data_IF_471681434086
#
_entry.id   IF_471681434086
#
_cell.length_a   1.000
_cell.length_b   1.000
_cell.length_c   1.000
_cell.angle_alpha   90.00
_cell.angle_beta   90.00
_cell.angle_gamma   90.00
#
_symmetry.space_group_name_H-M   'P 1'
#
loop_
_entity.id
_entity.type
_entity.pdbx_description
1 polymer ?
#
# COMPACT_ATOMS: atom_id res chain seq x y z
N UNK A 1 -6.99 6.18 -33.61
CA UNK A 1 -6.75 5.61 -33.05
C UNK A 1 -7.88 4.27 -33.43
N UNK A 2 -7.25 3.89 -34.43
CA UNK A 2 -8.29 2.33 -35.06
C UNK A 2 -8.43 1.41 -34.38
N UNK A 3 -10.16 1.39 -34.30
CA UNK A 3 -10.47 -0.15 -33.73
C UNK A 3 -10.07 -1.50 -35.01
N UNK A 4 -9.47 -2.20 -35.10
CA UNK A 4 -9.37 -2.77 -35.76
C UNK A 4 -10.23 -4.19 -34.92
N UNK A 5 -11.69 -3.92 -35.06
CA UNK A 5 -12.78 -5.36 -34.84
C UNK A 5 -11.82 -6.70 -35.56
N UNK A 6 -10.83 -7.23 -35.12
CA UNK A 6 -10.88 -8.48 -35.42
C UNK A 6 -12.48 -8.96 -35.42
N UNK A 7 -13.00 -9.71 -36.81
CA UNK A 7 -13.96 -10.89 -37.01
C UNK A 7 -13.19 -11.89 -35.93
N UNK A 8 -13.88 -12.00 -34.65
CA UNK A 8 -13.58 -13.65 -34.72
C UNK A 8 -14.10 -14.56 -35.71
N UNK A 9 -13.48 -15.41 -35.78
CA UNK A 9 -14.06 -16.24 -35.94
C UNK A 9 -14.45 -17.55 -34.61
N UNK A 10 -16.02 -17.63 -35.33
CA UNK A 10 -16.05 -18.30 -33.56
C UNK A 10 -15.92 -19.40 -33.68
N UNK A 11 -15.49 -19.81 -32.63
CA UNK A 11 -14.80 -20.79 -31.98
C UNK A 11 -15.15 -21.94 -31.58
N UNK A 12 -15.55 -23.07 -31.52
CA UNK A 12 -16.06 -24.36 -30.77
C UNK A 12 -15.61 -24.62 -29.36
N UNK A 13 -16.47 -24.04 -28.41
CA UNK A 13 -16.06 -24.24 -27.12
C UNK A 13 -15.96 -25.75 -26.62
N UNK A 14 -15.31 -26.20 -25.60
CA UNK A 14 -15.44 -27.46 -25.38
C UNK A 14 -16.60 -27.99 -24.72
N UNK A 15 -17.32 -26.94 -23.95
CA UNK A 15 -18.85 -28.12 -24.11
C UNK A 15 -19.70 -27.88 -24.95
N UNK A 16 -19.37 -27.20 -25.74
CA UNK A 16 -20.38 -27.65 -27.37
C UNK A 16 -19.84 -28.55 -27.91
N UNK A 17 -18.52 -28.93 -27.75
CA UNK A 17 -17.53 -29.61 -28.59
C UNK A 17 -18.41 -31.15 -27.87
N UNK A 18 -18.46 -31.33 -26.62
CA UNK A 18 -18.68 -32.34 -25.55
C UNK A 18 -20.53 -32.47 -26.29
N UNK A 19 -21.13 -32.02 -26.47
CA UNK A 19 -22.71 -31.76 -27.48
C UNK A 19 -22.72 -32.48 -28.73
N UNK A 20 -21.95 -31.82 -29.16
CA UNK A 20 -21.67 -32.16 -30.92
C UNK A 20 -20.92 -33.93 -30.92
N UNK A 21 -20.09 -34.07 -30.21
CA UNK A 21 -19.98 -35.41 -30.16
C UNK A 21 -20.63 -36.54 -29.21
N UNK A 22 -21.71 -36.33 -28.74
CA UNK A 22 -22.74 -36.58 -28.08
C UNK A 22 -23.62 -37.09 -29.35
N UNK A 23 -24.29 -35.95 -29.64
CA UNK A 23 -25.68 -35.75 -30.59
C UNK A 23 -25.36 -35.97 -32.65
N UNK A 24 -24.22 -36.12 -32.56
CA UNK A 24 -23.83 -35.91 -34.62
C UNK A 24 -23.32 -37.23 -34.64
N UNK A 25 -23.82 -38.00 -36.26
CA UNK A 25 -23.24 -38.75 -36.65
C UNK A 25 -21.68 -39.05 -36.85
N UNK A 26 -21.07 -40.19 -36.76
CA UNK A 26 -19.84 -40.07 -36.77
C UNK A 26 -19.26 -39.29 -38.38
N UNK A 27 -19.97 -39.37 -39.52
CA UNK A 27 -19.51 -38.67 -40.71
C UNK A 27 -19.30 -36.79 -40.52
N UNK A 28 -20.52 -36.51 -39.78
CA UNK A 28 -20.69 -34.75 -39.81
C UNK A 28 -19.13 -34.71 -38.52
N UNK A 29 -19.19 -35.54 -37.71
CA UNK A 29 -17.95 -35.47 -36.62
C UNK A 29 -16.81 -35.61 -37.44
N UNK A 30 -16.27 -35.68 -38.48
CA UNK A 30 -15.38 -36.07 -39.23
C UNK A 30 -15.39 -34.57 -40.16
N UNK A 31 -16.47 -33.55 -40.56
CA UNK A 31 -16.21 -32.74 -40.83
C UNK A 31 -16.42 -31.36 -40.47
N UNK A 32 -16.03 -31.74 -39.35
CA UNK A 32 -15.62 -30.37 -38.44
C UNK A 32 -14.47 -30.05 -38.57
N UNK A 33 -14.36 -28.57 -38.63
CA UNK A 33 -12.93 -28.20 -39.37
C UNK A 33 -12.41 -27.64 -37.57
N UNK A 34 -11.56 -28.61 -38.08
CA UNK A 34 -10.37 -28.70 -36.75
C UNK A 34 -9.79 -27.61 -36.70
N UNK A 35 -9.34 -26.22 -37.64
CA UNK A 35 -9.42 -24.98 -37.04
C UNK A 35 -9.77 -24.30 -36.35
N UNK A 36 -11.20 -24.56 -35.71
CA UNK A 36 -12.06 -24.18 -35.13
C UNK A 36 -11.99 -24.91 -33.38
N UNK A 37 -11.49 -25.77 -33.29
CA UNK A 37 -11.43 -27.03 -31.92
C UNK A 37 -10.57 -26.27 -31.03
N UNK A 38 -11.09 -26.39 -29.63
CA UNK A 38 -10.25 -26.29 -28.44
C UNK A 38 -8.71 -26.87 -29.04
N UNK A 39 -7.37 -26.20 -28.04
CA UNK A 39 -6.10 -26.04 -28.26
C UNK A 39 -6.36 -27.58 -27.71
N UNK A 40 -6.75 -27.92 -26.27
CA UNK A 40 -7.11 -28.67 -25.21
C UNK A 40 -8.10 -29.80 -25.51
N UNK A 41 -8.16 -30.69 -25.94
CA UNK A 41 -9.30 -31.80 -26.15
C UNK A 41 -8.89 -32.84 -25.20
N UNK A 42 -9.89 -33.31 -23.93
CA UNK A 42 -9.42 -33.84 -22.75
C UNK A 42 -9.60 -35.26 -23.30
N UNK A 43 -9.11 -36.35 -23.15
CA UNK A 43 -9.19 -37.97 -23.61
C UNK A 43 -10.09 -38.68 -23.08
N UNK A 44 -11.32 -38.24 -22.26
CA UNK A 44 -12.59 -38.68 -21.50
C UNK A 44 -13.49 -38.42 -22.66
N UNK A 45 -13.43 -37.28 -23.54
CA UNK A 45 -14.89 -37.11 -24.83
C UNK A 45 -14.36 -38.14 -25.52
N UNK A 46 -13.21 -39.19 -26.04
CA UNK A 46 -13.70 -40.23 -26.84
C UNK A 46 -14.55 -41.20 -25.95
N UNK A 47 -14.48 -41.43 -24.67
CA UNK A 47 -15.18 -42.38 -23.79
C UNK A 47 -16.74 -41.90 -24.02
N UNK A 48 -17.01 -40.55 -23.40
CA UNK A 48 -18.61 -40.36 -23.78
C UNK A 48 -18.86 -39.99 -24.89
N UNK A 49 -18.05 -40.68 -26.15
CA UNK A 49 -19.02 -40.77 -27.57
C UNK A 49 -19.64 -41.86 -27.65
N UNK A 50 -20.89 -42.01 -28.49
CA UNK A 50 -21.34 -43.30 -28.91
C UNK A 50 -20.59 -43.95 -29.93
N UNK A 51 -20.46 -45.88 -29.39
CA UNK A 51 -19.44 -46.46 -29.73
C UNK A 51 -19.38 -46.25 -31.14
N UNK A 52 -20.30 -46.36 -32.30
CA UNK A 52 -20.06 -45.97 -33.93
C UNK A 52 -19.63 -44.92 -34.17
N UNK A 53 -19.35 -43.91 -33.58
CA UNK A 53 -18.70 -42.34 -33.42
C UNK A 53 -17.27 -42.35 -32.65
N UNK A 54 -16.91 -43.23 -31.87
CA UNK A 54 -15.32 -43.30 -31.46
C UNK A 54 -14.31 -43.01 -32.36
N UNK A 55 -13.98 -44.01 -33.26
CA UNK A 55 -13.19 -43.72 -34.22
C UNK A 55 -13.17 -42.48 -34.90
N UNK A 56 -14.10 -41.62 -35.47
CA UNK A 56 -14.35 -40.57 -35.90
C UNK A 56 -14.21 -39.60 -34.75
N UNK A 57 -14.16 -39.29 -33.59
CA UNK A 57 -13.59 -38.66 -32.72
C UNK A 57 -12.00 -38.44 -32.44
N UNK A 58 -11.91 -39.68 -32.40
CA UNK A 58 -10.41 -40.06 -31.87
C UNK A 58 -9.45 -39.43 -33.36
N UNK A 59 -9.88 -39.50 -34.78
CA UNK A 59 -9.23 -38.68 -35.90
C UNK A 59 -9.15 -37.60 -35.53
N UNK A 60 -10.44 -37.09 -35.32
CA UNK A 60 -10.90 -35.20 -35.21
C UNK A 60 -9.49 -34.82 -33.72
N UNK A 61 -9.85 -35.69 -33.15
CA UNK A 61 -8.87 -35.10 -32.15
C UNK A 61 -7.41 -35.59 -32.42
N UNK A 62 -6.78 -36.75 -32.91
CA UNK A 62 -5.71 -36.21 -33.37
C UNK A 62 -5.25 -35.18 -34.68
N UNK A 63 -6.23 -35.05 -35.88
CA UNK A 63 -6.02 -34.13 -36.48
C UNK A 63 -6.00 -32.70 -35.98
N UNK A 64 -6.83 -32.42 -34.83
CA UNK A 64 -6.65 -31.17 -34.29
C UNK A 64 -5.67 -30.85 -33.50
N UNK A 65 -4.80 -32.13 -33.02
CA UNK A 65 -3.61 -31.70 -31.99
C UNK A 65 -2.34 -31.86 -32.84
N UNK A 66 -2.34 -32.61 -34.45
CA UNK A 66 -1.60 -32.11 -35.46
C UNK A 66 -1.66 -30.63 -35.86
N UNK A 67 -2.81 -30.40 -36.59
CA UNK A 67 -3.05 -28.69 -36.69
C UNK A 67 -2.68 -27.85 -35.23
N UNK A 68 -2.96 -27.83 -34.23
CA UNK A 68 -2.30 -26.97 -33.43
C UNK A 68 -1.08 -27.07 -32.93
N UNK A 69 -0.46 -28.24 -33.16
CA UNK A 69 1.46 -28.29 -32.90
C UNK A 69 2.03 -27.92 -34.22
N UNK A 70 1.66 -27.90 -35.28
CA UNK A 70 2.05 -27.06 -36.97
C UNK A 70 1.80 -26.00 -36.35
N UNK A 71 0.73 -25.62 -36.33
CA UNK A 71 0.82 -23.85 -35.92
C UNK A 71 1.78 -23.19 -34.63
N UNK A 72 1.86 -23.82 -33.66
CA UNK A 72 2.64 -23.53 -32.50
C UNK A 72 4.04 -23.86 -32.89
N UNK A 73 4.41 -24.88 -34.16
CA UNK A 73 5.64 -24.61 -34.46
C UNK A 73 5.99 -23.90 -35.42
N UNK A 74 5.37 -23.34 -36.50
CA UNK A 74 5.14 -22.05 -37.46
C UNK A 74 5.14 -21.05 -36.29
N UNK A 75 4.30 -20.56 -35.33
CA UNK A 75 4.36 -19.49 -34.84
C UNK A 75 5.93 -19.53 -34.13
N UNK A 76 6.67 -20.37 -33.22
CA UNK A 76 7.97 -20.61 -32.44
C UNK A 76 9.17 -19.91 -33.77
N UNK A 77 8.47 -20.46 -34.83
CA UNK A 77 10.16 -20.32 -35.95
C UNK A 77 9.89 -18.68 -36.56
N UNK A 78 8.07 -18.22 -36.31
CA UNK A 78 7.90 -16.71 -36.83
C UNK A 78 8.59 -15.56 -35.53
N UNK A 79 8.20 -15.56 -34.62
CA UNK A 79 8.44 -15.23 -33.08
C UNK A 79 9.33 -15.29 -32.44
N UNK A 80 9.68 -16.57 -31.80
CA UNK A 80 10.90 -16.70 -31.32
C UNK A 80 9.83 -18.19 -30.13
N UNK A 81 11.17 -18.17 -29.03
CA UNK A 81 11.37 -19.18 -28.06
C UNK A 81 10.59 -17.59 -26.62
N UNK A 82 11.14 -16.93 -26.87
CA UNK A 82 10.36 -15.58 -25.40
C UNK A 82 9.29 -15.50 -25.65
N UNK A 83 8.52 -15.19 -27.38
CA UNK A 83 7.28 -14.74 -27.37
C UNK A 83 5.99 -16.19 -27.14
N UNK A 84 6.35 -17.23 -27.40
CA UNK A 84 5.93 -18.42 -27.20
C UNK A 84 5.90 -18.67 -25.67
N UNK A 85 6.96 -18.39 -24.81
CA UNK A 85 6.87 -18.50 -23.29
C UNK A 85 5.74 -17.23 -22.81
N UNK A 86 5.48 -15.83 -23.78
CA UNK A 86 5.17 -14.92 -22.87
C UNK A 86 3.41 -15.72 -23.33
N UNK A 87 3.16 -15.99 -24.38
CA UNK A 87 1.86 -16.80 -24.58
C UNK A 87 1.48 -17.63 -23.75
N UNK A 88 2.26 -18.39 -23.25
CA UNK A 88 2.22 -19.95 -22.32
C UNK A 88 1.98 -19.06 -20.73
N UNK A 89 2.27 -18.00 -20.73
CA UNK A 89 2.22 -17.61 -19.61
C UNK A 89 1.04 -16.16 -19.33
N UNK A 90 0.10 -15.96 -20.69
CA UNK A 90 -0.84 -15.72 -21.11
C UNK A 90 -2.54 -16.53 -20.29
N UNK A 91 -2.24 -17.54 -20.75
CA UNK A 91 -2.95 -18.83 -20.13
C UNK A 91 -2.58 -18.75 -18.48
N UNK A 92 -2.12 -18.41 -17.55
CA UNK A 92 -2.25 -18.69 -16.47
C UNK A 92 -2.05 -17.04 -15.51
N UNK A 93 -1.61 -15.70 -16.18
CA UNK A 93 -2.02 -14.51 -16.12
C UNK A 93 -2.78 -14.64 -15.04
N UNK A 94 -2.77 -13.92 -13.92
CA UNK A 94 -4.00 -13.16 -12.95
C UNK A 94 -4.51 -14.28 -11.91
N UNK A 95 -4.45 -15.70 -12.39
CA UNK A 95 -4.79 -16.79 -11.85
C UNK A 95 -3.62 -17.56 -10.76
N UNK A 96 -2.54 -16.96 -10.14
CA UNK A 96 -1.65 -16.90 -9.64
C UNK A 96 -2.06 -17.41 -7.96
N UNK A 97 -1.41 -18.42 -7.60
CA UNK A 97 -1.70 -18.38 -5.96
C UNK A 97 -1.63 -17.27 -5.14
N UNK A 98 -0.71 -16.45 -5.65
CA UNK A 98 0.00 -15.03 -4.56
C UNK A 98 -1.18 -14.16 -4.98
N UNK A 99 -1.79 -14.09 -6.43
CA UNK A 99 -2.51 -12.46 -6.27
C UNK A 99 -3.94 -13.03 -6.17
N UNK A 100 -4.09 -14.42 -5.95
CA UNK A 100 -5.78 -15.21 -5.47
C UNK A 100 -5.54 -14.64 -3.86
N UNK A 101 -4.45 -15.04 -3.27
CA UNK A 101 -4.62 -14.96 -1.70
C UNK A 101 -4.16 -13.55 -1.22
N UNK A 102 -3.24 -13.07 -1.99
CA UNK A 102 -3.92 -11.33 -1.54
C UNK A 102 -4.62 -10.63 -1.75
N UNK A 103 -5.60 -11.13 -2.66
CA UNK A 103 -6.96 -10.43 -2.99
C UNK A 103 -8.22 -11.20 -2.30
N UNK A 104 -7.91 -12.30 -1.75
CA UNK A 104 -9.05 -12.46 -0.41
C UNK A 104 -8.45 -12.10 0.92
N UNK A 105 -7.14 -11.49 1.08
CA UNK A 105 -6.86 -10.77 2.15
C UNK A 105 -7.43 -8.92 2.17
N UNK A 106 -6.50 -8.55 0.93
CA UNK A 106 -7.53 -7.26 0.64
C UNK A 106 -9.34 -7.58 1.02
N UNK A 107 -9.83 -8.34 0.36
CA UNK A 107 -11.20 -7.94 0.90
C UNK A 107 -11.30 -8.51 2.47
N UNK A 108 -10.80 -9.26 2.77
CA UNK A 108 -11.11 -9.70 4.43
C UNK A 108 -10.97 -8.27 4.85
N UNK A 109 -9.62 -7.36 4.56
CA UNK A 109 -9.27 -6.07 4.92
C UNK A 109 -10.57 -4.84 4.89
N UNK A 110 -11.09 -5.38 3.86
CA UNK A 110 -12.17 -3.87 3.18
C UNK A 110 -13.45 -4.87 4.19
N UNK A 111 -13.65 -5.74 4.54
CA UNK A 111 -14.89 -6.30 5.01
C UNK A 111 -14.60 -6.40 6.45
N UNK A 112 -13.77 -6.25 7.22
CA UNK A 112 -13.47 -6.22 8.48
C UNK A 112 -13.50 -4.39 8.75
N UNK A 113 -12.90 -3.58 8.12
CA UNK A 113 -13.37 -2.44 7.91
C UNK A 113 -14.36 -1.66 7.91
N UNK A 114 -15.65 -2.14 6.82
CA UNK A 114 -17.24 -1.99 6.56
C UNK A 114 -17.86 -2.32 7.90
N UNK A 115 -17.16 -3.58 8.51
CA UNK A 115 -18.18 -3.97 9.84
C UNK A 115 -17.89 -2.99 11.14
N UNK A 116 -16.31 -2.53 11.24
CA UNK A 116 -16.10 -1.89 12.45
C UNK A 116 -16.46 -0.40 11.76
N UNK A 117 -16.63 0.21 10.71
CA UNK A 117 -17.51 1.56 10.34
C UNK A 117 -19.23 1.26 10.97
N UNK A 118 -19.90 0.16 10.64
CA UNK A 118 -21.11 0.21 11.39
C UNK A 118 -21.59 0.27 12.73
N UNK A 119 -20.47 0.08 13.53
CA UNK A 119 -20.39 -0.56 14.83
C UNK A 119 -20.15 -1.63 15.07
N UNK A 120 -20.40 -2.23 14.35
CA UNK A 120 -20.63 -3.85 14.20
C UNK A 120 -18.77 -4.36 14.82
N UNK A 121 -18.63 -4.13 16.00
CA UNK A 121 -17.52 -4.76 16.57
C UNK A 121 -16.30 -3.72 17.11
N UNK A 122 -15.59 -4.32 18.35
CA UNK A 122 -14.51 -3.08 18.86
C UNK A 122 -13.47 -3.32 17.92
N UNK A 123 -13.17 -2.07 17.06
CA UNK A 123 -12.17 -1.90 16.11
C UNK A 123 -10.79 -2.16 16.76
N UNK A 124 -10.19 -3.38 16.83
CA UNK A 124 -8.78 -3.55 17.13
C UNK A 124 -7.67 -3.43 16.30
N UNK A 125 -7.53 -2.39 16.64
CA UNK A 125 -6.17 -1.50 15.31
C UNK A 125 -4.96 -2.08 15.29
N UNK A 126 -4.41 -3.31 16.83
CA UNK A 126 -3.54 -4.16 16.27
C UNK A 126 -3.90 -5.35 15.13
N UNK A 127 -4.76 -5.66 15.24
CA UNK A 127 -5.46 -6.94 14.28
C UNK A 127 -5.46 -6.41 12.86
N UNK A 128 -5.71 -4.95 12.54
CA UNK A 128 -5.65 -4.22 11.29
C UNK A 128 -3.89 -4.14 10.88
N UNK A 129 -3.19 -3.84 11.77
CA UNK A 129 -1.58 -3.75 11.78
C UNK A 129 -0.85 -5.00 11.36
N UNK A 130 -1.62 -6.29 11.94
CA UNK A 130 -0.97 -7.76 11.50
C UNK A 130 -1.55 -7.70 9.71
N UNK A 131 -3.09 -7.44 10.21
CA UNK A 131 -3.12 -7.69 8.52
C UNK A 131 -2.97 -7.31 7.27
N UNK A 132 -2.69 -5.78 7.74
CA UNK A 132 -1.73 -4.78 6.82
C UNK A 132 -0.13 -5.72 6.71
N UNK A 133 0.84 -5.79 8.14
CA UNK A 133 1.62 -6.27 7.72
C UNK A 133 1.90 -7.72 6.79
N UNK A 134 1.02 -8.91 6.97
CA UNK A 134 1.11 -9.64 6.22
C UNK A 134 0.60 -9.25 4.38
N UNK A 135 -0.25 -8.32 4.24
CA UNK A 135 -0.12 -7.77 2.93
C UNK A 135 1.07 -6.83 2.25
N UNK A 136 1.40 -6.25 3.19
CA UNK A 136 2.80 -5.77 2.51
C UNK A 136 4.11 -6.94 2.19
N UNK A 137 3.65 -8.20 3.15
CA UNK A 137 4.73 -9.09 2.91
C UNK A 137 4.76 -9.85 1.38
N UNK A 138 3.47 -10.06 1.08
CA UNK A 138 3.08 -10.42 0.03
C UNK A 138 2.92 -9.50 -1.08
N UNK A 139 2.71 -8.22 -1.53
CA UNK A 139 2.76 -6.71 -1.66
C UNK A 139 4.47 -6.70 -2.63
N UNK A 140 5.55 -7.54 -2.04
CA UNK A 140 6.48 -7.98 -2.77
C UNK A 140 6.11 -8.92 -4.92
N UNK A 141 5.50 -9.85 -4.30
CA UNK A 141 5.10 -10.94 -4.84
C UNK A 141 4.07 -10.27 -5.86
N UNK A 142 3.39 -9.94 -5.78
CA UNK A 142 2.25 -9.66 -6.52
C UNK A 142 2.72 -8.24 -7.68
N UNK A 143 3.75 -7.58 -6.90
CA UNK A 143 4.30 -6.49 -8.37
C UNK A 143 5.32 -6.97 -8.73
N UNK A 144 6.39 -7.92 -8.79
CA UNK A 144 7.02 -8.95 -9.34
C UNK A 144 6.15 -9.55 -10.54
N UNK A 145 5.39 -10.27 -10.53
CA UNK A 145 4.32 -10.51 -10.92
C UNK A 145 3.56 -9.81 -11.88
N UNK A 146 3.34 -8.87 -11.50
CA UNK A 146 2.36 -7.68 -12.57
C UNK A 146 3.86 -7.05 -13.19
N UNK A 147 4.79 -6.80 -12.59
CA UNK A 147 6.00 -6.41 -13.66
C UNK A 147 6.51 -7.70 -14.48
N UNK A 148 6.37 -8.50 -14.42
CA UNK A 148 6.87 -9.85 -15.15
C UNK A 148 5.56 -10.02 -16.39
N UNK A 149 4.04 -9.75 -15.71
CA UNK A 149 3.45 -9.85 -17.00
C UNK A 149 3.40 -8.62 -18.00
N UNK A 150 3.48 -7.68 -17.60
CA UNK A 150 3.96 -6.27 -18.13
C UNK A 150 4.83 -6.32 -19.68
N UNK A 151 6.05 -6.85 -18.73
CA UNK A 151 7.19 -7.33 -19.59
C UNK A 151 6.55 -8.01 -20.88
N UNK A 152 5.96 -9.57 -20.58
CA UNK A 152 5.36 -10.21 -20.95
C UNK A 152 4.59 -9.37 -22.16
N UNK A 153 4.04 -8.96 -22.13
CA UNK A 153 2.89 -7.75 -22.90
C UNK A 153 3.11 -7.16 -23.84
N UNK A 154 4.42 -6.39 -23.33
CA UNK A 154 5.02 -5.31 -24.37
C UNK A 154 5.72 -6.36 -25.20
N UNK A 155 6.70 -7.80 -24.89
CA UNK A 155 7.01 -8.36 -26.03
C UNK A 155 6.24 -9.23 -26.93
N UNK A 156 5.09 -9.36 -26.53
CA UNK A 156 4.12 -9.47 -27.48
C UNK A 156 3.89 -8.47 -28.67
N UNK A 157 3.25 -7.18 -28.08
CA UNK A 157 3.15 -6.25 -28.75
C UNK A 157 4.30 -6.19 -29.56
N UNK A 158 5.50 -5.78 -29.31
CA UNK A 158 6.56 -5.54 -30.05
C UNK A 158 7.15 -6.93 -31.08
N UNK A 159 6.69 -8.01 -31.13
CA UNK A 159 7.11 -9.09 -31.99
C UNK A 159 5.89 -9.85 -32.49
N UNK A 160 4.90 -8.86 -33.10
CA UNK A 160 3.59 -9.34 -33.97
C UNK A 160 4.21 -9.87 -34.90
N UNK A 161 3.51 -11.01 -35.34
CA UNK A 161 4.25 -12.04 -36.69
C UNK A 161 3.37 -11.39 -37.59
N UNK A 162 4.22 -11.28 -38.75
CA UNK A 162 3.74 -10.54 -39.75
C UNK A 162 2.88 -11.53 -40.77
N UNK A 163 2.79 -12.46 -40.46
CA UNK A 163 2.07 -13.72 -41.03
C UNK A 163 0.60 -13.75 -40.27
N UNK A 164 -1.05 -13.19 -40.97
CA UNK A 164 -1.90 -12.49 -40.74
C UNK A 164 -2.56 -13.57 -40.29
N UNK A 165 -2.15 -15.11 -40.31
CA UNK A 165 -3.02 -16.37 -39.54
C UNK A 165 -2.56 -16.44 -38.19
N UNK A 166 -1.70 -15.56 -37.56
CA UNK A 166 -0.37 -16.52 -36.65
C UNK A 166 -0.94 -14.97 -35.65
N UNK A 167 -1.15 -13.65 -36.30
CA UNK A 167 -1.88 -12.57 -35.49
C UNK A 167 -2.73 -13.11 -34.41
N UNK A 168 -4.08 -13.32 -34.58
CA UNK A 168 -4.82 -13.71 -33.85
C UNK A 168 -4.97 -14.18 -31.94
N UNK A 169 -3.68 -15.08 -32.77
CA UNK A 169 -3.52 -16.31 -31.31
C UNK A 169 -2.50 -15.09 -30.46
N UNK A 170 -1.41 -14.51 -30.78
CA UNK A 170 -0.97 -13.45 -30.18
C UNK A 170 -1.56 -12.12 -30.04
N UNK A 171 -2.13 -11.94 -30.73
CA UNK A 171 -3.00 -10.59 -30.05
C UNK A 171 -4.55 -10.95 -28.94
N UNK A 172 -4.60 -11.97 -29.08
CA UNK A 172 -5.76 -12.84 -27.96
C UNK A 172 -4.77 -12.84 -26.63
N UNK A 173 -3.50 -13.57 -26.60
CA UNK A 173 -2.27 -13.34 -25.63
C UNK A 173 -2.45 -12.14 -25.11
N UNK A 174 -1.92 -11.34 -26.00
CA UNK A 174 -1.65 -9.73 -25.66
C UNK A 174 -3.01 -9.12 -24.81
N UNK A 175 -4.14 -9.76 -24.98
CA UNK A 175 -5.13 -8.95 -24.52
C UNK A 175 -5.74 -9.39 -23.07
N UNK A 176 -5.07 -11.12 -22.77
CA UNK A 176 -5.25 -11.45 -21.56
C UNK A 176 -4.52 -10.88 -20.95
N UNK A 177 -3.01 -10.81 -20.93
CA UNK A 177 -2.35 -10.03 -19.90
C UNK A 177 -2.54 -8.84 -20.08
N UNK A 178 -3.25 -8.02 -20.81
CA UNK A 178 -3.55 -6.73 -20.70
C UNK A 178 -4.66 -6.66 -19.78
N UNK A 179 -5.74 -7.21 -19.47
CA UNK A 179 -6.65 -7.51 -18.78
C UNK A 179 -6.19 -7.98 -17.00
N UNK A 180 -5.05 -8.98 -17.11
CA UNK A 180 -4.34 -9.18 -16.22
C UNK A 180 -3.86 -8.19 -15.31
N UNK A 181 -2.64 -7.16 -16.05
CA UNK A 181 -2.23 -6.46 -15.47
C UNK A 181 -3.46 -5.66 -14.71
N UNK A 182 -4.67 -5.08 -15.53
CA UNK A 182 -5.72 -4.46 -15.12
C UNK A 182 -6.14 -4.92 -13.75
N UNK A 183 -6.41 -5.68 -13.99
CA UNK A 183 -6.82 -6.70 -12.38
C UNK A 183 -5.78 -6.54 -11.61
N UNK A 184 -4.60 -6.83 -11.56
CA UNK A 184 -3.41 -6.79 -10.75
C UNK A 184 -3.59 -5.24 -10.03
N UNK A 185 -3.16 -4.09 -11.06
CA UNK A 185 -3.52 -3.00 -11.04
C UNK A 185 -4.61 -2.34 -10.15
N UNK A 186 -5.96 -2.58 -10.04
CA UNK A 186 -7.19 -2.53 -9.82
C UNK A 186 -7.36 -2.66 -7.83
N UNK A 187 -6.37 -4.04 -7.96
CA UNK A 187 -6.64 -4.99 -6.59
C UNK A 187 -5.47 -4.26 -5.91
N UNK A 188 -4.21 -3.78 -6.34
CA UNK A 188 -3.29 -2.87 -5.66
C UNK A 188 -4.00 -1.36 -5.53
N UNK A 189 -4.69 -1.40 -5.96
CA UNK A 189 -5.54 0.24 -5.75
C UNK A 189 -6.25 0.51 -4.77
N UNK A 190 -7.49 -0.95 -4.65
CA UNK A 190 -7.80 -1.58 -3.29
C UNK A 190 -7.07 -1.33 -2.40
N UNK A 191 -6.31 -1.82 -2.27
CA UNK A 191 -5.25 -2.16 -1.06
C UNK A 191 -4.98 -1.13 -0.66
N UNK A 192 -4.33 -0.10 -1.12
CA UNK A 192 -3.99 0.97 -0.87
C UNK A 192 -4.28 1.94 -0.44
N UNK A 193 -6.10 1.81 -0.58
CA UNK A 193 -6.93 2.71 -0.67
C UNK A 193 -7.64 2.16 1.23
N UNK A 194 -7.31 0.80 1.32
CA UNK A 194 -7.89 0.77 2.52
C UNK A 194 -6.33 0.41 3.76
N UNK A 195 -5.78 0.65 3.22
CA UNK A 195 -4.52 0.91 3.79
C UNK A 195 -4.30 2.21 4.12
N UNK A 196 -4.83 3.30 3.71
CA UNK A 196 -4.91 4.36 3.98
C UNK A 196 -5.72 5.54 5.04
N UNK A 197 -6.75 4.53 4.44
CA UNK A 197 -8.28 4.85 5.32
C UNK A 197 -7.75 4.39 6.65
N UNK A 198 -7.33 3.17 7.09
CA UNK A 198 -6.94 2.64 8.41
C UNK A 198 -6.09 3.87 9.19
N UNK A 199 -4.43 3.53 8.60
CA UNK A 199 -3.58 4.95 8.70
C UNK A 199 -3.96 6.16 9.58
N UNK A 200 -5.20 6.54 8.66
CA UNK A 200 -5.89 8.37 9.00
C UNK A 200 -6.39 7.75 9.94
N UNK A 201 -7.23 7.03 9.91
CA UNK A 201 -7.87 6.98 11.46
C UNK A 201 -7.08 6.87 12.85
N UNK A 202 -6.01 5.96 12.29
CA UNK A 202 -4.85 5.74 13.55
C UNK A 202 -4.49 7.01 14.02
N UNK A 203 -3.75 7.57 13.13
CA UNK A 203 -3.27 9.20 12.95
C UNK A 203 -3.97 10.35 13.33
N UNK A 204 -5.61 10.28 12.89
CA UNK A 204 -6.29 11.15 13.58
C UNK A 204 -6.79 10.60 15.30
N UNK A 205 -6.54 9.49 15.41
CA UNK A 205 -6.53 9.51 16.88
C UNK A 205 -5.69 9.45 17.92
N UNK A 206 -4.54 9.34 17.34
CA UNK A 206 -2.99 10.15 17.91
C UNK A 206 -3.30 11.09 17.94
N UNK A 207 -3.67 12.00 17.51
CA UNK A 207 -3.91 13.72 16.95
C UNK A 207 -4.80 14.27 17.71
N UNK A 208 -5.88 13.78 18.32
CA UNK A 208 -6.79 14.22 19.12
C UNK A 208 -6.04 13.37 20.61
N UNK A 209 -5.06 12.75 20.92
CA UNK A 209 -4.53 12.11 22.40
C UNK A 209 -3.50 13.20 22.51
N UNK A 210 -2.48 13.51 21.22
CA UNK A 210 -1.69 14.72 21.74
C UNK A 210 -2.39 16.03 22.15
N UNK A 211 -3.97 16.39 21.41
CA UNK A 211 -4.55 17.53 21.40
C UNK A 211 -5.21 17.56 22.91
N UNK A 212 -5.07 16.88 23.47
CA UNK A 212 -6.30 16.31 24.76
C UNK A 212 -4.73 16.14 25.76
N UNK A 213 -3.36 15.91 25.61
CA UNK A 213 -2.28 16.07 26.28
C UNK A 213 -1.55 17.77 26.51
N UNK A 214 -1.48 18.13 25.02
CA UNK A 214 -1.62 19.68 25.35
C UNK A 214 -2.30 20.49 25.99
N UNK A 215 -3.10 20.80 25.64
CA UNK A 215 -4.40 20.99 26.81
C UNK A 215 -4.12 20.82 27.78
N UNK A 216 -4.30 19.48 28.77
CA UNK A 216 -4.06 19.07 29.89
C UNK A 216 -2.50 19.63 30.70
N UNK A 217 -1.36 19.47 29.50
CA UNK A 217 -0.40 20.35 30.22
C UNK A 217 -0.33 21.80 30.06
N UNK A 218 -1.30 22.61 29.45
CA UNK A 218 -1.06 23.99 29.24
C UNK A 218 -2.14 24.35 30.95
N UNK A 219 -3.16 23.40 31.01
CA UNK A 219 -4.04 23.81 32.47
C UNK A 219 -2.99 23.73 33.52
N UNK A 220 -2.53 22.66 33.44
CA UNK A 220 -1.01 22.45 35.05
C UNK A 220 0.01 23.60 34.73
N UNK A 221 0.37 24.23 33.50
CA UNK A 221 1.02 25.25 33.30
C UNK A 221 0.38 26.41 34.31
N UNK A 222 -0.64 26.44 33.42
CA UNK A 222 -1.35 28.42 34.34
C UNK A 222 -1.47 27.13 35.44
N UNK A 223 -1.88 26.57 36.55
CA UNK A 223 -2.09 26.51 38.08
C UNK A 223 -0.61 26.43 38.36
N UNK A 224 0.74 25.96 37.89
CA UNK A 224 1.69 26.23 38.42
C UNK A 224 2.07 27.96 38.68
N UNK A 225 1.76 28.29 37.68
CA UNK A 225 1.74 30.17 37.55
C UNK A 225 1.47 30.58 38.89
N UNK A 226 -0.45 30.54 38.69
CA UNK A 226 -0.93 30.97 39.64
C UNK A 226 -0.19 30.12 41.26
N UNK A 227 0.08 29.21 41.61
CA UNK A 227 0.22 29.22 43.06
C UNK A 227 2.04 29.15 42.74
N UNK A 228 2.67 29.52 42.05
CA UNK A 228 4.13 30.37 42.26
C UNK A 228 4.16 31.95 42.76
N UNK A 229 2.81 32.50 41.66
CA UNK A 229 2.20 33.77 42.05
C UNK A 229 1.93 34.15 43.61
N UNK A 230 1.01 33.05 44.35
CA UNK A 230 0.69 32.82 45.19
C UNK A 230 2.11 32.83 46.50
N UNK A 231 2.83 31.63 46.37
CA UNK A 231 4.00 31.87 46.88
C UNK A 231 4.82 32.71 47.03
N UNK A 232 4.70 33.40 45.95
CA UNK A 232 5.51 34.65 45.73
C UNK A 232 4.80 36.11 46.59
N UNK A 233 3.23 36.01 46.39
CA UNK A 233 2.70 37.16 47.46
C UNK A 233 2.92 36.84 48.43
N UNK A 234 2.61 35.88 49.20
CA UNK A 234 3.01 35.10 50.64
C UNK A 234 4.62 35.39 51.51
N UNK A 235 5.41 35.40 50.53
CA UNK A 235 6.85 35.92 50.61
C UNK A 235 7.57 36.98 50.35
N UNK A 236 6.92 37.84 49.58
CA UNK A 236 7.39 39.05 49.86
C UNK A 236 6.35 40.23 50.42
N UNK A 237 5.81 40.19 51.70
CA UNK A 237 5.10 40.94 52.25
C UNK A 237 6.34 40.83 53.71
N UNK A 238 6.84 42.09 54.10
CA UNK A 238 7.50 42.47 55.51
C UNK A 238 6.82 42.20 56.81
N UNK A 239 5.13 42.71 56.10
CA UNK A 239 4.32 42.71 57.02
C UNK A 239 3.70 41.44 57.35
N UNK A 240 3.88 40.84 56.43
CA UNK A 240 3.34 39.30 57.01
C UNK A 240 3.75 37.98 58.13
N UNK A 241 4.74 38.63 58.19
CA UNK A 241 6.24 37.61 58.98
C UNK A 241 5.77 37.76 60.44
N UNK A 242 5.07 38.94 60.81
CA UNK A 242 5.48 39.32 62.20
C UNK A 242 3.82 38.35 63.05
N UNK A 243 3.03 38.41 62.14
CA UNK A 243 1.55 38.07 62.72
C UNK A 243 1.26 36.65 62.44
N UNK A 244 1.25 35.82 61.78
CA UNK A 244 1.14 34.68 61.36
C UNK A 244 1.53 33.23 61.29
N UNK A 245 2.91 33.41 61.65
CA UNK A 245 4.11 32.46 61.55
C UNK A 245 3.98 30.80 61.30
N UNK A 246 3.06 30.09 62.10
CA UNK A 246 2.81 28.72 62.18
C UNK A 246 1.55 28.58 60.94
N UNK A 247 0.33 28.95 60.81
CA UNK A 247 -0.13 29.10 59.76
C UNK A 247 0.38 29.17 58.00
N UNK A 248 0.95 30.45 58.07
CA UNK A 248 1.44 30.65 57.01
C UNK A 248 2.99 29.31 56.16
N UNK A 249 3.25 29.05 57.09
CA UNK A 249 4.26 27.75 57.02
C UNK A 249 3.45 26.40 56.74
N UNK A 250 2.43 26.32 57.31
CA UNK A 250 2.04 25.23 56.72
C UNK A 250 1.06 25.27 55.72
N UNK A 251 0.28 26.62 55.15
CA UNK A 251 0.10 26.99 53.98
C UNK A 251 0.95 26.82 52.78
N UNK A 252 2.41 27.44 52.81
CA UNK A 252 3.62 27.31 52.39
C UNK A 252 3.98 26.10 52.05
N UNK A 253 4.30 24.86 52.85
CA UNK A 253 4.83 23.65 52.98
C UNK A 253 3.56 23.01 51.99
N UNK A 254 1.82 23.09 51.87
CA UNK A 254 0.93 22.56 50.82
C UNK A 254 0.86 23.04 49.70
N UNK A 255 1.36 24.72 49.72
CA UNK A 255 1.68 24.99 47.99
C UNK A 255 2.99 24.48 47.28
N UNK A 256 4.07 24.00 48.19
CA UNK A 256 5.17 24.02 47.35
C UNK A 256 4.96 22.55 47.44
N UNK A 257 4.09 21.38 48.14
CA UNK A 257 3.77 19.74 47.66
C UNK A 257 2.80 19.41 46.66
N UNK A 258 1.98 20.68 46.47
CA UNK A 258 1.16 20.55 45.06
C UNK A 258 1.83 21.31 44.03
N UNK A 259 2.97 21.95 43.80
CA UNK A 259 3.79 22.23 43.42
C UNK A 259 4.78 21.28 42.28
N UNK A 260 5.49 20.94 43.59
CA UNK A 260 6.02 19.34 43.12
C UNK A 260 5.46 18.09 42.58
N UNK A 261 4.06 18.38 42.83
CA UNK A 261 3.14 16.98 42.18
C UNK A 261 2.87 17.51 41.26
N UNK A 262 2.28 18.60 40.69
CA UNK A 262 2.52 19.68 39.25
C UNK A 262 3.43 19.07 38.42
N UNK A 263 4.50 19.62 39.01
CA UNK A 263 5.78 19.54 37.93
C UNK A 263 5.90 18.03 37.34
N UNK A 264 5.52 16.65 38.49
CA UNK A 264 5.70 15.70 38.77
C UNK A 264 4.78 15.08 36.86
N UNK A 265 3.77 15.72 37.76
CA UNK A 265 2.70 15.24 36.52
C UNK A 265 2.54 15.69 35.12
N UNK A 266 3.37 17.72 34.69
CA UNK A 266 3.56 17.85 33.97
C UNK A 266 4.90 16.84 33.30
N UNK A 267 5.72 16.23 33.79
CA UNK A 267 6.89 15.48 33.32
C UNK A 267 6.41 14.48 32.82
N UNK A 268 5.19 13.94 33.35
CA UNK A 268 4.63 12.62 32.86
C UNK A 268 3.11 12.48 31.49
N UNK A 269 2.97 13.78 30.99
CA UNK A 269 2.01 14.15 30.27
C UNK A 269 2.51 14.11 28.83
N UNK A 270 3.63 13.46 28.19
CA UNK A 270 4.13 13.37 27.21
C UNK A 270 3.53 12.08 26.17
N UNK A 271 3.12 12.78 24.69
CA UNK A 271 2.74 11.21 24.09
C UNK A 271 4.03 11.17 23.34
N UNK A 272 4.50 9.97 23.33
CA UNK A 272 5.59 9.59 22.43
C UNK A 272 4.92 9.30 21.25
N UNK A 273 5.55 10.05 20.41
CA UNK A 273 5.27 9.32 18.79
C UNK A 273 6.41 8.47 18.17
N UNK A 274 5.95 7.35 18.35
CA UNK A 274 7.36 6.27 17.61
C UNK A 274 7.97 6.92 16.37
N UNK A 275 8.99 6.18 16.32
CA UNK A 275 9.32 6.49 14.91
C UNK A 275 9.45 5.43 13.81
N UNK A 276 9.10 4.11 14.66
CA UNK A 276 8.29 3.32 13.60
C UNK A 276 6.67 3.22 12.97
N UNK A 277 5.94 4.50 14.37
CA UNK A 277 5.01 4.60 13.88
C UNK A 277 4.57 5.61 12.40
N UNK A 278 5.41 7.38 12.67
CA UNK A 278 5.92 7.84 11.40
C UNK A 278 6.57 7.05 10.16
N UNK A 279 7.31 5.92 10.22
CA UNK A 279 7.29 5.37 9.29
C UNK A 279 6.39 4.81 8.49
N UNK A 280 5.62 4.10 9.15
CA UNK A 280 4.23 3.70 8.72
C UNK A 280 3.37 4.40 8.22
N UNK A 281 3.02 5.31 9.13
CA UNK A 281 2.08 6.09 8.64
C UNK A 281 2.90 7.14 6.93
N UNK A 282 4.21 7.34 6.96
CA UNK A 282 4.32 7.69 5.73
C UNK A 282 4.79 6.91 4.84
N UNK A 283 4.80 5.41 4.75
CA UNK A 283 4.58 4.38 3.91
C UNK A 283 3.39 4.60 3.16
N UNK A 284 2.20 4.32 4.23
CA UNK A 284 0.97 4.61 3.83
C UNK A 284 0.48 5.85 2.94
N UNK A 285 1.01 6.66 2.98
CA UNK A 285 0.88 7.90 2.07
C UNK A 285 1.03 7.93 1.10
N UNK A 286 2.95 7.98 0.82
CA UNK A 286 3.61 7.79 -0.45
C UNK A 286 3.16 6.43 -0.94
N UNK A 287 2.65 5.79 -0.21
CA UNK A 287 2.33 4.49 -1.59
C UNK A 287 1.33 4.49 -2.51
N UNK A 288 0.40 5.31 -1.40
CA UNK A 288 -0.91 5.84 -2.20
C UNK A 288 -0.74 6.73 -2.73
N UNK A 289 0.37 7.56 -3.02
CA UNK A 289 0.61 8.74 -3.65
C UNK A 289 1.45 8.28 -4.88
N UNK A 290 1.80 7.38 -4.68
CA UNK A 290 2.61 6.73 -5.98
C UNK A 290 1.99 6.40 -6.86
N UNK A 291 0.56 5.45 -6.49
CA UNK A 291 -0.12 4.66 -7.13
C UNK A 291 -1.09 5.23 -7.67
N UNK A 292 -1.06 5.51 -8.98
CA UNK A 292 -1.87 6.21 -10.24
C UNK A 292 -3.72 6.16 -9.86
N UNK A 293 -4.00 4.88 -9.58
CA UNK A 293 -5.87 5.19 -9.53
C UNK A 293 -5.96 5.36 -7.93
N UNK A 294 -5.15 5.23 -7.34
CA UNK A 294 -5.44 5.69 -5.84
C UNK A 294 -5.04 7.50 -6.24
N UNK A 295 -3.99 8.36 -6.40
CA UNK A 295 -4.04 9.69 -6.32
C UNK A 295 -5.23 9.89 -6.98
N UNK A 296 -5.75 9.59 -8.09
CA UNK A 296 -6.97 9.67 -8.68
C UNK A 296 -8.39 10.23 -7.65
N UNK A 297 -8.74 8.87 -7.70
CA UNK A 297 -10.05 8.55 -6.87
C UNK A 297 -10.02 8.97 -5.08
N UNK A 298 -8.71 9.15 -4.72
CA UNK A 298 -8.72 9.50 -3.35
C UNK A 298 -7.54 10.83 -2.95
N UNK A 299 -7.90 11.79 -4.23
CA UNK A 299 -7.02 12.76 -3.88
C UNK A 299 -7.60 13.96 -2.56
N UNK A 300 -9.06 13.56 -2.28
CA UNK A 300 -9.15 14.75 -0.73
C UNK A 300 -8.32 13.58 0.13
N UNK A 301 -9.07 12.56 0.21
CA UNK A 301 -8.28 11.40 1.38
C UNK A 301 -6.53 11.71 1.46
N UNK A 302 -6.07 11.98 0.57
CA UNK A 302 -4.70 12.05 0.66
C UNK A 302 -4.33 13.20 1.25
N UNK A 303 -4.80 14.52 0.60
CA UNK A 303 -4.80 15.60 1.17
C UNK A 303 -5.36 15.71 2.22
N UNK A 304 -6.19 15.32 3.47
CA UNK A 304 -6.52 15.06 4.84
C UNK A 304 -5.88 14.35 5.52
N UNK A 305 -4.95 13.19 5.22
CA UNK A 305 -3.90 12.10 5.75
C UNK A 305 -2.93 12.80 5.86
N UNK A 306 -2.28 13.85 4.62
CA UNK A 306 -0.66 14.69 4.59
C UNK A 306 -1.19 15.34 5.60
N UNK A 307 -2.35 16.39 6.29
CA UNK A 307 -2.58 17.34 6.80
C UNK A 307 -2.02 16.78 8.17
N UNK A 308 -3.05 15.30 8.68
CA UNK A 308 -2.64 14.79 9.58
C UNK A 308 -1.46 14.33 10.02
N UNK A 309 -0.86 13.59 8.89
CA UNK A 309 0.61 13.41 9.02
C UNK A 309 1.53 14.79 9.89
N UNK A 310 1.62 15.68 8.74
CA UNK A 310 2.15 16.63 8.83
C UNK A 310 2.15 17.75 10.96
N UNK A 311 0.95 17.35 10.87
CA UNK A 311 0.90 17.51 12.03
C UNK A 311 1.26 17.02 13.53
N UNK A 312 1.41 15.42 13.38
CA UNK A 312 2.34 14.91 14.17
C UNK A 312 3.72 14.65 14.00
N UNK A 313 4.25 15.17 12.78
CA UNK A 313 5.40 14.89 12.98
C UNK A 313 5.98 16.58 12.95
N UNK A 314 5.40 17.49 13.07
CA UNK A 314 5.77 18.45 13.42
C UNK A 314 5.57 18.47 15.03
N UNK A 315 4.37 17.73 15.70
CA UNK A 315 4.71 17.76 17.06
C UNK A 315 5.85 16.44 17.91
N UNK A 316 6.42 15.61 16.83
CA UNK A 316 7.63 15.14 17.35
C UNK A 316 8.58 15.47 17.07
N UNK A 317 8.60 16.55 16.04
CA UNK A 317 9.85 17.60 15.89
C UNK A 317 10.04 18.66 17.04
N UNK A 318 9.39 19.23 17.17
CA UNK A 318 8.61 19.65 18.52
C UNK A 318 8.96 18.76 20.25
N UNK A 319 8.95 17.88 20.72
CA UNK A 319 9.36 17.03 21.61
C UNK A 319 10.65 16.61 20.90
N UNK A 320 11.03 16.43 20.72
CA UNK A 320 12.80 15.71 19.92
C UNK A 320 13.69 17.07 20.10
N UNK A 321 13.35 18.27 19.95
CA UNK A 321 14.01 19.32 20.37
C UNK A 321 13.60 19.81 21.80
N UNK A 322 12.37 19.66 22.66
CA UNK A 322 12.31 20.44 23.65
C UNK A 322 13.26 19.22 24.55
N UNK A 323 13.29 17.79 24.65
CA UNK A 323 13.93 16.95 25.19
C UNK A 323 15.60 16.96 24.53
N UNK A 324 15.90 17.83 23.21
CA UNK A 324 17.34 18.24 23.81
C UNK A 324 17.53 19.24 24.16
N UNK A 325 16.46 20.12 24.74
CA UNK A 325 16.94 21.24 25.44
C UNK A 325 17.14 21.17 26.68
N UNK A 326 16.18 19.92 27.11
CA UNK A 326 16.23 19.42 28.62
C UNK A 326 17.24 19.01 28.97
N UNK A 327 18.09 17.71 27.89
CA UNK A 327 19.42 17.41 27.97
C UNK A 327 20.71 18.55 28.29
N UNK A 328 20.87 19.64 27.30
CA UNK A 328 21.09 21.01 27.22
C UNK A 328 21.31 21.20 28.13
N UNK A 329 20.43 21.88 28.84
CA UNK A 329 19.93 22.96 29.96
C UNK A 329 20.34 21.69 31.54
N UNK A 330 20.43 20.64 31.67
CA UNK A 330 21.07 19.77 32.44
C UNK A 330 22.60 20.15 32.94
N UNK A 331 22.85 20.92 34.12
CA UNK A 331 24.04 21.16 34.35
C UNK A 331 25.19 20.11 34.65
N UNK A 332 24.49 19.12 34.99
CA UNK A 332 25.25 17.41 35.36
C UNK A 332 25.66 16.99 34.28
N UNK A 333 25.11 16.89 32.75
CA UNK A 333 25.43 16.12 31.80
C UNK A 333 26.44 17.50 30.91
N UNK A 334 27.35 17.40 30.71
CA UNK A 334 28.65 17.97 29.68
C UNK A 334 28.11 17.00 28.63
N UNK A 335 27.07 18.07 27.86
CA UNK A 335 26.51 17.59 26.48
C UNK A 335 27.12 18.79 25.79
N UNK A 336 28.46 17.89 24.59
CA UNK A 336 28.88 19.30 23.91
C UNK A 336 28.17 19.73 23.06
N UNK A 337 28.27 20.98 22.80
CA UNK A 337 26.71 21.63 21.88
C UNK A 337 26.69 20.95 20.28
N UNK A 338 27.64 20.25 20.11
CA UNK A 338 27.73 19.65 18.54
C UNK A 338 26.69 18.50 18.61
N UNK A 339 26.26 17.95 20.04
CA UNK A 339 25.12 17.01 20.12
C UNK A 339 23.93 17.10 20.44
N UNK A 340 23.58 18.45 20.76
CA UNK A 340 22.42 19.04 21.15
C UNK A 340 22.23 19.77 19.78
N UNK A 341 22.89 20.30 18.65
CA UNK A 341 22.51 20.31 17.46
C UNK A 341 22.04 19.27 16.73
N UNK A 342 22.89 18.29 16.54
CA UNK A 342 22.53 17.15 16.17
C UNK A 342 21.39 16.18 17.01
N UNK A 343 20.70 17.07 17.55
CA UNK A 343 19.21 16.20 18.52
C UNK A 343 18.69 16.91 17.33
N UNK A 344 18.74 18.35 17.01
CA UNK A 344 17.90 19.19 16.15
C UNK A 344 17.68 18.66 14.87
N UNK A 345 18.54 18.23 14.59
CA UNK A 345 18.70 18.10 12.66
C UNK A 345 18.63 16.30 13.10
N UNK A 346 18.17 15.99 13.79
CA UNK A 346 17.83 14.15 13.94
C UNK A 346 16.10 14.31 12.93
N UNK A 347 15.74 14.95 13.25
CA UNK A 347 13.86 14.98 12.56
C UNK A 347 14.18 15.38 10.94
N UNK A 348 14.99 16.27 10.43
CA UNK A 348 15.26 16.45 9.30
C UNK A 348 16.00 15.34 8.70
N UNK A 349 17.37 14.28 9.42
CA UNK A 349 17.98 13.25 8.85
C UNK A 349 17.23 12.69 8.64
N UNK A 350 15.46 11.77 10.11
CA UNK A 350 14.55 10.96 9.46
C UNK A 350 14.11 11.22 8.71
N UNK A 351 14.07 11.65 8.06
CA UNK A 351 12.77 12.08 6.83
C UNK A 351 13.72 11.94 5.71
N UNK A 352 15.29 12.91 5.56
CA UNK A 352 15.64 12.44 3.99
C UNK A 352 16.64 10.76 4.84
N UNK A 353 16.57 10.50 4.99
CA UNK A 353 17.18 9.03 5.53
C UNK A 353 15.77 8.17 4.68
N UNK A 354 14.30 8.47 5.52
CA UNK A 354 13.49 7.55 4.84
C UNK A 354 13.03 7.58 3.05
N UNK A 355 13.52 8.98 3.02
CA UNK A 355 13.28 9.03 1.23
C UNK A 355 14.66 8.71 0.42
N UNK A 356 15.57 8.85 0.85
CA UNK A 356 16.84 7.80 0.73
C UNK A 356 16.36 6.29 0.40
N UNK A 357 16.03 5.78 1.74
CA UNK A 357 15.74 4.06 1.59
C UNK A 357 14.93 4.34 0.62
N UNK A 358 13.50 4.84 0.50
CA UNK A 358 12.55 4.69 -0.35
C UNK A 358 12.78 4.73 -2.17
N UNK A 359 13.95 5.71 -2.20
CA UNK A 359 14.51 6.06 -3.28
C UNK A 359 15.26 4.35 -3.81
N UNK A 360 15.98 3.61 -2.86
CA UNK A 360 16.68 2.47 -3.16
C UNK A 360 15.56 1.24 -3.58
N UNK A 361 14.41 1.15 -2.16
CA UNK A 361 12.93 0.67 -3.14
C UNK A 361 12.96 1.61 -4.03
N UNK A 362 12.11 1.47 -4.87
CA UNK A 362 11.70 1.48 -5.98
C UNK A 362 12.53 1.60 -7.21
N UNK A 363 13.68 2.34 -7.14
CA UNK A 363 15.08 2.39 -8.15
C UNK A 363 15.22 0.90 -8.29
N UNK A 364 15.09 -0.20 -7.34
CA UNK A 364 15.14 -1.21 -7.87
C UNK A 364 13.97 -2.19 -8.48
N UNK A 365 13.19 -1.27 -9.31
CA UNK A 365 11.80 -1.61 -9.15
C UNK A 365 11.05 -1.28 -10.61
N UNK A 366 12.05 -0.69 -11.81
CA UNK A 366 11.36 -0.65 -13.24
C UNK A 366 11.86 0.46 -13.67
N UNK A 367 12.98 0.28 -14.67
CA UNK A 367 13.58 1.53 -15.18
C UNK A 367 12.96 2.61 -15.89
N UNK A 368 11.68 2.09 -16.43
CA UNK A 368 11.05 3.33 -17.14
C UNK A 368 10.01 4.11 -16.62
N UNK A 369 9.41 3.00 -15.40
CA UNK A 369 8.13 3.80 -14.76
C UNK A 369 8.79 4.39 -13.47
N UNK A 370 10.03 3.89 -12.92
CA UNK A 370 10.88 4.71 -12.01
C UNK A 370 11.12 6.08 -12.32
N UNK A 371 11.46 6.21 -13.35
CA UNK A 371 11.30 8.01 -13.32
C UNK A 371 10.37 9.03 -13.13
N UNK A 372 8.92 8.48 -13.24
CA UNK A 372 7.54 9.41 -12.72
C UNK A 372 7.47 9.38 -11.75
N UNK A 373 7.76 7.86 -10.68
CA UNK A 373 7.28 7.73 -9.42
C UNK A 373 8.74 8.58 -8.44
N UNK A 374 10.07 8.64 -9.26
CA UNK A 374 11.13 9.55 -8.90
C UNK A 374 10.92 10.73 -8.55
N UNK A 375 10.18 11.09 -9.38
CA UNK A 375 10.02 12.89 -10.00
C UNK A 375 8.62 13.16 -9.02
N UNK A 376 7.50 12.15 -8.97
CA UNK A 376 6.61 12.41 -7.69
C UNK A 376 7.14 12.34 -6.57
N UNK A 377 8.38 11.32 -6.08
CA UNK A 377 8.90 11.25 -4.53
C UNK A 377 9.21 12.13 -4.89
N UNK A 378 10.35 13.05 -5.19
CA UNK A 378 11.06 14.39 -4.98
C UNK A 378 9.94 15.71 -5.07
N UNK A 379 8.71 15.36 -5.77
CA UNK A 379 7.81 16.40 -5.11
C UNK A 379 7.31 16.29 -4.14
N UNK A 380 7.30 15.12 -3.43
CA UNK A 380 6.70 14.87 -2.01
C UNK A 380 7.69 15.06 -0.99
N UNK A 381 8.94 15.12 -0.97
CA UNK A 381 9.91 15.10 -0.11
C UNK A 381 10.13 16.71 0.05
N UNK A 382 10.34 17.30 -1.07
CA UNK A 382 10.41 18.75 -1.17
C UNK A 382 8.92 19.49 -0.45
N UNK A 383 7.71 19.19 -0.66
CA UNK A 383 6.71 19.89 -0.07
C UNK A 383 6.51 19.24 1.49
N UNK A 384 7.25 18.15 1.63
CA UNK A 384 7.07 17.62 3.31
C UNK A 384 8.09 18.87 3.99
N UNK A 385 9.34 18.82 3.34
CA UNK A 385 10.36 19.60 3.77
C UNK A 385 10.26 21.01 3.82
N UNK A 386 9.24 21.49 2.71
CA UNK A 386 8.85 22.92 2.35
C UNK A 386 7.67 23.11 3.65
N UNK A 387 6.97 22.11 4.08
CA UNK A 387 5.57 22.22 4.99
C UNK A 387 6.40 22.30 6.77
N UNK A 388 7.90 21.52 6.63
CA UNK A 388 8.11 21.51 8.18
C UNK A 388 8.77 22.90 8.49
N UNK A 389 9.70 23.45 7.54
CA UNK A 389 10.45 24.84 7.45
C UNK A 389 9.59 25.77 7.44
N UNK A 390 8.31 25.22 7.27
CA UNK A 390 7.33 26.35 7.25
C UNK A 390 6.68 26.61 8.82
N UNK A 391 6.46 25.41 9.11
CA UNK A 391 5.57 24.58 11.03
C UNK A 391 6.58 25.29 11.54
N UNK A 392 8.09 25.11 11.58
CA UNK A 392 9.61 25.55 12.11
C UNK A 392 9.36 27.37 12.69
N UNK A 393 8.93 28.10 11.33
CA UNK A 393 9.09 29.39 11.58
C UNK A 393 7.76 30.09 12.18
N UNK A 394 7.00 29.66 12.47
CA UNK A 394 5.75 29.36 13.86
C UNK A 394 5.97 29.22 15.27
#
# INVERSE_FOLDING_TARGET
MSTHKFREIPHISLDLLRKLVSELPGDEIKRLPVEKLPECIPEDIVEEAPYYSRAAVENLIMAANAYHLSMRMRLQRAVGDEVIAAIDHAHHAGASATVRVFRTKVLELIAARQHAARGEGKTDMAQYAAHIKRLNDLLIDVRTEQANTLRMQRLLEANMPADPALRPTVARAEAQLGRAVTEVEQLLGQFFTARLQLVRQEMSRKRMQVEAMVEKRETLRLQLQMLNKELGEMSGGLFSRALRSRQNKAQKEQIQAQIVRLVTDLKTTEVAISETDLTRWLDAVVDASLHRQAREFLRELLVKSRTLLYSLLNHYCIAQEDAARQIASNPFIQVEPKDAIRYMLKSEEFILKYFARKREQASAWLSNVAQVRMDDLDSLERDLIHELRRSLKR
#
